data_IF_852600537131
#
_entry.id   IF_852600537131
#
_cell.length_a   1.000
_cell.length_b   1.000
_cell.length_c   1.000
_cell.angle_alpha   90.00
_cell.angle_beta   90.00
_cell.angle_gamma   90.00
#
_symmetry.space_group_name_H-M   'P 1'
#
loop_
_entity.id
_entity.type
_entity.pdbx_description
1 polymer ?
#
# COMPACT_ATOMS: atom_id res chain seq x y z
N UNK A 1 -5.68 -14.47 -13.95
CA UNK A 1 -5.93 -13.20 -14.99
C UNK A 1 -5.70 -13.30 -16.26
N UNK A 2 -5.73 -12.59 -17.16
CA UNK A 2 -4.93 -13.06 -18.47
C UNK A 2 -4.09 -11.29 -19.02
N UNK A 3 -3.11 -11.70 -19.18
CA UNK A 3 -2.39 -10.51 -19.54
C UNK A 3 -2.79 -9.31 -20.70
N UNK A 4 -3.26 -8.17 -20.59
CA UNK A 4 -3.96 -7.50 -21.56
C UNK A 4 -2.72 -6.87 -23.09
N UNK A 5 -1.65 -7.46 -22.61
CA UNK A 5 -0.59 -7.12 -23.66
C UNK A 5 -0.39 -7.94 -24.81
N UNK A 6 -0.39 -9.40 -24.68
CA UNK A 6 0.01 -11.13 -24.88
C UNK A 6 -0.95 -12.19 -25.45
N UNK A 7 -2.47 -11.71 -24.11
CA UNK A 7 -3.33 -12.57 -23.89
C UNK A 7 -3.15 -14.02 -22.97
N UNK A 8 -1.94 -14.06 -22.46
CA UNK A 8 -0.89 -15.47 -21.88
C UNK A 8 -2.01 -15.40 -20.60
N UNK A 9 -1.80 -16.33 -19.76
CA UNK A 9 -2.77 -16.98 -18.31
C UNK A 9 -1.57 -17.53 -17.44
N UNK A 10 -0.13 -17.35 -18.35
CA UNK A 10 1.25 -17.86 -17.67
C UNK A 10 1.68 -16.33 -16.62
N UNK A 11 1.02 -16.22 -15.66
CA UNK A 11 1.28 -15.24 -14.77
C UNK A 11 2.13 -15.64 -13.46
N UNK A 12 3.06 -15.27 -12.90
CA UNK A 12 3.82 -14.97 -11.85
C UNK A 12 3.16 -13.95 -10.82
N UNK A 13 2.65 -14.60 -9.74
CA UNK A 13 1.82 -13.92 -8.74
C UNK A 13 2.68 -13.54 -7.29
N UNK A 14 2.62 -11.92 -7.20
CA UNK A 14 3.29 -11.64 -5.58
C UNK A 14 4.90 -11.92 -5.76
N UNK A 15 5.18 -11.47 -6.95
CA UNK A 15 6.88 -11.16 -6.71
C UNK A 15 6.84 -9.37 -5.95
N UNK A 16 7.92 -9.52 -5.40
CA UNK A 16 8.13 -8.74 -4.29
C UNK A 16 9.14 -7.17 -5.68
N UNK A 17 8.41 -6.36 -5.61
CA UNK A 17 8.57 -5.70 -6.77
C UNK A 17 9.83 -4.33 -6.06
N UNK A 18 9.14 -4.00 -4.58
CA UNK A 18 9.90 -2.92 -4.01
C UNK A 18 9.83 -3.03 -2.69
N UNK A 19 10.91 -3.84 -2.07
CA UNK A 19 11.10 -3.36 -0.15
C UNK A 19 11.30 -2.52 0.50
N UNK A 20 9.26 -1.58 0.87
CA UNK A 20 9.55 -0.43 1.36
C UNK A 20 9.54 1.23 0.84
N UNK A 21 8.21 1.42 0.28
CA UNK A 21 7.92 2.73 -0.03
C UNK A 21 7.52 3.22 1.27
N UNK A 22 8.73 4.58 1.71
CA UNK A 22 8.29 5.16 3.07
C UNK A 22 7.40 6.34 2.70
N UNK A 23 6.22 6.05 3.35
CA UNK A 23 4.81 7.19 2.71
C UNK A 23 5.13 7.72 3.98
N UNK A 24 4.97 8.91 3.46
CA UNK A 24 4.68 10.90 4.77
C UNK A 24 3.56 10.40 5.03
N UNK A 25 2.86 10.47 6.52
CA UNK A 25 1.33 10.39 7.20
C UNK A 25 1.36 11.69 7.14
N UNK A 26 -0.02 12.54 6.33
CA UNK A 26 -0.56 13.71 6.17
C UNK A 26 -1.53 13.40 7.09
N UNK A 27 -1.61 14.25 8.27
CA UNK A 27 -2.96 13.92 8.94
C UNK A 27 -3.34 15.22 9.77
N UNK A 28 -4.27 15.54 10.62
CA UNK A 28 -5.51 16.18 11.40
C UNK A 28 -4.76 16.11 12.77
N UNK A 29 -4.49 16.52 13.49
CA UNK A 29 -4.20 16.77 15.07
C UNK A 29 -5.50 17.69 15.40
N UNK A 30 -6.59 16.65 16.19
CA UNK A 30 -7.29 17.22 17.14
C UNK A 30 -7.17 17.99 18.19
N UNK A 31 -7.06 19.20 19.21
CA UNK A 31 -7.54 18.93 20.51
C UNK A 31 -8.73 18.18 20.85
N UNK A 32 -8.72 18.00 22.69
CA UNK A 32 -9.74 16.99 23.46
C UNK A 32 -11.01 17.34 23.19
N UNK A 33 -10.88 18.73 23.27
CA UNK A 33 -12.37 19.66 22.75
C UNK A 33 -12.67 19.06 21.25
N UNK A 34 -12.32 18.46 20.47
CA UNK A 34 -12.65 18.30 18.99
C UNK A 34 -12.43 19.19 18.03
N UNK A 35 -11.39 20.50 18.59
CA UNK A 35 -10.94 21.55 17.66
C UNK A 35 -9.40 21.36 17.04
N UNK A 36 -9.59 21.56 15.42
CA UNK A 36 -8.37 21.17 14.67
C UNK A 36 -7.31 22.09 15.33
N UNK A 37 -6.06 21.25 15.95
CA UNK A 37 -5.02 21.95 16.27
C UNK A 37 -3.86 22.33 14.83
N UNK A 38 -3.39 21.07 14.67
CA UNK A 38 -3.03 21.83 12.90
C UNK A 38 -2.54 20.54 12.45
N UNK A 39 -2.04 20.17 10.96
CA UNK A 39 -1.82 19.10 10.17
C UNK A 39 -0.24 18.96 10.69
N UNK A 40 -0.15 17.61 11.05
CA UNK A 40 0.95 17.02 11.22
C UNK A 40 1.28 15.86 9.65
N UNK A 41 2.02 16.69 9.17
CA UNK A 41 3.09 16.09 8.66
C UNK A 41 4.53 15.51 9.40
N UNK A 42 4.01 13.85 9.53
CA UNK A 42 5.18 13.20 9.97
C UNK A 42 5.41 12.38 9.35
N UNK A 43 6.53 12.12 8.76
CA UNK A 43 7.42 10.82 8.43
C UNK A 43 7.28 9.55 8.84
N UNK A 44 6.54 8.84 9.34
CA UNK A 44 6.30 7.51 10.03
C UNK A 44 6.88 6.50 8.84
N UNK A 45 7.49 6.01 9.02
CA UNK A 45 8.11 4.87 8.14
C UNK A 45 6.88 3.76 7.92
N UNK A 46 6.21 4.55 7.43
CA UNK A 46 5.11 2.97 6.93
C UNK A 46 5.94 2.19 5.89
N UNK A 47 6.25 1.06 6.00
CA UNK A 47 7.02 0.40 5.00
C UNK A 47 5.80 -0.40 4.80
N UNK A 48 5.77 0.18 3.47
CA UNK A 48 4.79 -1.09 2.51
C UNK A 48 5.55 -1.53 2.00
N UNK A 49 5.29 -2.99 1.78
CA UNK A 49 5.72 -3.69 0.75
C UNK A 49 4.71 -3.89 -0.58
N UNK A 50 5.55 -3.28 -1.73
CA UNK A 50 5.07 -3.67 -2.94
C UNK A 50 4.85 -4.96 -3.85
N UNK A 51 4.01 -5.70 -4.03
CA UNK A 51 3.74 -6.95 -4.95
C UNK A 51 3.40 -6.92 -6.35
N UNK A 52 3.88 -7.42 -7.43
CA UNK A 52 3.62 -7.94 -8.97
C UNK A 52 3.19 -8.53 -9.09
N UNK A 53 2.31 -8.81 -10.01
CA UNK A 53 2.09 -10.20 -11.25
C UNK A 53 2.92 -10.23 -11.94
N UNK A 54 3.30 -10.21 -12.44
CA UNK A 54 4.52 -10.71 -13.80
C UNK A 54 4.01 -11.42 -15.25
N UNK A 55 3.42 -11.05 -16.33
CA UNK A 55 3.56 -12.21 -17.48
C UNK A 55 4.45 -12.81 -17.56
N UNK A 56 4.97 -13.99 -17.63
CA UNK A 56 6.46 -14.75 -17.61
C UNK A 56 6.60 -14.66 -19.50
N UNK A 57 5.73 -14.83 -19.97
CA UNK A 57 5.62 -15.11 -21.98
C UNK A 57 6.38 -13.76 -22.43
N UNK A 58 5.88 -12.41 -21.77
CA UNK A 58 6.26 -11.10 -22.64
C UNK A 58 6.66 -10.44 -21.42
N UNK A 59 6.92 -10.54 -20.33
CA UNK A 59 7.49 -9.31 -19.06
C UNK A 59 6.29 -8.52 -18.61
N UNK A 60 5.30 -8.55 -19.28
CA UNK A 60 4.15 -7.19 -18.85
C UNK A 60 3.89 -7.31 -17.17
N UNK A 61 3.98 -6.25 -16.28
CA UNK A 61 3.30 -6.07 -15.25
C UNK A 61 2.07 -6.21 -15.11
N UNK A 62 1.05 -7.16 -15.39
CA UNK A 62 -0.49 -7.17 -15.23
C UNK A 62 -0.75 -6.55 -13.70
N UNK A 63 -0.56 -7.11 -12.46
CA UNK A 63 -1.13 -6.08 -11.67
C UNK A 63 0.36 -5.24 -10.81
N UNK A 64 0.08 -4.36 -9.57
CA UNK A 64 0.65 -4.05 -8.83
C UNK A 64 0.08 -3.93 -7.84
N UNK A 65 0.53 -4.33 -6.26
CA UNK A 65 -0.68 -4.37 -5.29
C UNK A 65 0.87 -3.79 -3.99
N UNK A 66 -0.24 -2.97 -2.92
CA UNK A 66 0.34 -3.45 -1.48
C UNK A 66 -0.43 -4.42 -0.32
N UNK A 67 0.45 -5.12 -0.09
CA UNK A 67 0.19 -6.45 1.16
C UNK A 67 0.43 -5.79 2.05
N UNK A 68 -0.51 -4.94 2.79
CA UNK A 68 -0.23 -4.01 4.34
C UNK A 68 -0.56 -5.18 5.39
N UNK A 69 -0.18 -5.33 6.54
CA UNK A 69 -0.58 -5.61 8.03
C UNK A 69 -1.61 -4.93 7.88
N UNK A 70 -3.13 -5.54 8.43
CA UNK A 70 -4.11 -5.14 8.58
C UNK A 70 -3.87 -4.85 9.81
N UNK A 71 -3.65 -5.25 10.74
CA UNK A 71 -3.33 -5.17 12.35
C UNK A 71 -3.29 -4.00 12.47
N UNK A 72 -3.04 -3.04 11.75
CA UNK A 72 -3.44 -1.54 12.50
C UNK A 72 -4.77 -1.28 13.34
N UNK A 73 -4.31 -1.16 14.76
CA UNK A 73 -4.98 -0.89 15.57
C UNK A 73 -5.39 1.13 15.20
N UNK A 74 -6.15 0.58 14.06
CA UNK A 74 -6.77 2.01 13.66
C UNK A 74 -7.83 2.42 14.83
N UNK A 75 -7.58 3.08 15.86
CA UNK A 75 -8.06 3.64 16.90
C UNK A 75 -9.48 3.44 16.90
N UNK A 76 -10.10 1.93 16.94
CA UNK A 76 -11.37 1.97 17.27
C UNK A 76 -11.58 2.84 18.56
N UNK A 77 -12.45 3.90 18.96
CA UNK A 77 -12.32 4.40 20.06
C UNK A 77 -13.25 3.43 21.30
N UNK A 78 -12.29 2.86 22.36
CA UNK A 78 -13.11 2.33 23.38
C UNK A 78 -13.81 3.08 23.80
N UNK A 79 -15.85 3.15 23.86
CA UNK A 79 -16.68 3.23 24.18
C UNK A 79 -15.82 3.00 26.28
#
# INVERSE_FOLDING_TARGET
MKCSNCGSVNIEKGILTTGGIYAETIGLKYRGDGKLDKVINKTFPVQSTIYSDLCLDCGEIVRTYIKDNTDRNWCKDKK
#
